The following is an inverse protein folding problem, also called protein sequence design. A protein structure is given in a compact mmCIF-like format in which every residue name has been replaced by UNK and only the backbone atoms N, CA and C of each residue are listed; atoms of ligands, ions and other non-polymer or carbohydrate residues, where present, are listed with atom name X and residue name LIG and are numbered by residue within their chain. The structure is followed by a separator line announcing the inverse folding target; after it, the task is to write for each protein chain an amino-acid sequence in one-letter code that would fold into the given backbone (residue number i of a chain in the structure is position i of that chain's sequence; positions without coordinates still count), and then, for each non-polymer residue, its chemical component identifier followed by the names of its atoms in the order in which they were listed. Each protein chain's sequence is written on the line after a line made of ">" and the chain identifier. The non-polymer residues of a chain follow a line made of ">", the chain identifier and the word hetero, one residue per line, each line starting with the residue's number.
data_IF_192702229572
#
_entry.id   IF_192702229572
#
_cell.length_a   1.000
_cell.length_b   1.000
_cell.length_c   1.000
_cell.angle_alpha   90.00
_cell.angle_beta   90.00
_cell.angle_gamma   90.00
#
_symmetry.space_group_name_H-M   'P 1'
#
loop_
_entity.id
_entity.type
_entity.pdbx_description
1 polymer ?
#
# COMPACT_ATOMS: atom_id res chain seq x y z
N UNK A 1 -23.03 2.26 -18.43
CA UNK A 1 -23.56 1.63 -19.23
C UNK A 1 -23.84 -0.06 -18.76
N UNK A 2 -25.31 -0.45 -18.38
CA UNK A 2 -26.13 -1.88 -18.00
C UNK A 2 -26.59 -2.04 -19.01
N UNK A 3 -25.88 -3.01 -19.92
CA UNK A 3 -27.08 -3.56 -21.31
C UNK A 3 -26.98 -5.00 -20.99
N UNK A 4 -28.22 -5.77 -20.07
CA UNK A 4 -28.41 -7.23 -19.54
C UNK A 4 -28.94 -7.38 -20.89
N UNK A 5 -28.28 -8.58 -21.21
CA UNK A 5 -28.99 -9.73 -22.08
C UNK A 5 -30.33 -10.76 -21.61
N UNK A 6 -31.19 -10.27 -21.99
CA UNK A 6 -32.32 -11.50 -21.70
C UNK A 6 -32.14 -13.02 -21.66
N UNK A 7 -30.91 -13.31 -22.61
CA UNK A 7 -30.62 -14.32 -22.24
C UNK A 7 -29.69 -14.54 -20.63
N UNK A 8 -29.06 -13.73 -20.61
CA UNK A 8 -28.19 -13.99 -19.47
C UNK A 8 -29.43 -13.68 -17.94
N UNK A 9 -30.13 -12.66 -17.90
CA UNK A 9 -31.09 -12.64 -17.07
C UNK A 9 -31.42 -14.02 -17.08
N UNK A 10 -31.86 -15.24 -17.59
CA UNK A 10 -32.51 -16.28 -17.29
C UNK A 10 -31.77 -17.35 -16.59
N UNK A 11 -29.97 -16.95 -16.87
CA UNK A 11 -28.93 -17.86 -16.39
C UNK A 11 -28.70 -17.06 -15.13
N UNK A 12 -29.34 -16.39 -14.74
CA UNK A 12 -28.84 -15.51 -13.14
C UNK A 12 -27.06 -14.84 -13.42
N UNK A 13 -27.16 -14.56 -14.38
CA UNK A 13 -25.62 -14.05 -14.85
C UNK A 13 -25.76 -12.53 -15.49
N UNK A 14 -25.50 -11.33 -14.45
CA UNK A 14 -25.40 -10.40 -14.58
C UNK A 14 -23.56 -10.13 -15.15
N UNK A 15 -24.08 -9.41 -16.06
CA UNK A 15 -22.45 -9.01 -16.79
C UNK A 15 -22.52 -7.25 -16.96
N UNK A 16 -21.60 -6.71 -16.64
CA UNK A 16 -21.28 -5.63 -16.28
C UNK A 16 -19.97 -5.12 -17.14
N UNK A 17 -20.17 -4.60 -17.97
CA UNK A 17 -18.84 -4.41 -19.30
C UNK A 17 -17.85 -3.68 -18.87
N UNK A 18 -18.65 -2.12 -18.23
CA UNK A 18 -17.69 -1.45 -17.46
C UNK A 18 -18.01 -0.32 -16.26
N UNK A 19 -17.72 -0.44 -15.71
CA UNK A 19 -17.89 0.56 -14.12
C UNK A 19 -16.42 1.46 -14.29
N UNK A 20 -17.14 3.28 -14.98
CA UNK A 20 -16.34 4.07 -14.83
C UNK A 20 -16.64 4.85 -13.85
N UNK A 21 -15.04 5.47 -13.07
CA UNK A 21 -15.16 6.29 -11.73
C UNK A 21 -14.58 7.08 -12.12
N UNK A 22 -15.09 8.51 -12.16
CA UNK A 22 -13.90 9.79 -12.79
C UNK A 22 -14.08 10.74 -11.60
N UNK A 23 -12.92 10.99 -10.85
CA UNK A 23 -13.06 12.46 -10.20
C UNK A 23 -12.91 11.92 -8.64
N UNK A 24 -12.84 10.33 -8.38
CA UNK A 24 -12.66 9.85 -7.04
C UNK A 24 -11.87 10.28 -6.26
N UNK A 25 -12.29 10.93 -4.80
CA UNK A 25 -11.13 11.02 -3.22
C UNK A 25 -11.34 10.20 -2.34
N UNK A 26 -10.40 9.48 -1.88
CA UNK A 26 -10.29 8.88 -0.81
C UNK A 26 -9.36 8.84 -0.28
N UNK A 27 -9.48 9.32 1.22
CA UNK A 27 -8.91 9.55 2.52
C UNK A 27 -8.33 8.14 3.07
N UNK A 28 -7.46 7.43 3.34
CA UNK A 28 -7.29 6.46 4.07
C UNK A 28 -6.14 6.86 5.65
N UNK A 29 -6.68 6.53 6.79
CA UNK A 29 -6.27 6.23 7.72
C UNK A 29 -5.17 5.04 8.18
N UNK A 30 -3.87 4.86 8.11
CA UNK A 30 -3.24 3.94 8.98
C UNK A 30 -3.25 4.53 10.56
N UNK A 31 -4.22 3.79 11.45
CA UNK A 31 -3.89 4.31 12.69
C UNK A 31 -2.70 3.50 13.42
N UNK A 32 -2.60 4.05 14.44
CA UNK A 32 -1.45 3.57 15.35
C UNK A 32 -1.00 1.97 16.07
N UNK A 33 -2.29 1.38 15.61
CA UNK A 33 -2.25 -0.54 16.18
C UNK A 33 -1.98 -0.73 14.33
N UNK A 34 -1.84 -0.06 13.13
CA UNK A 34 -1.23 -0.15 11.94
C UNK A 34 -2.48 -0.63 10.95
N UNK A 35 -4.11 -0.52 11.46
CA UNK A 35 -5.04 -0.37 11.07
C UNK A 35 -5.19 0.38 9.79
N UNK A 36 -5.05 -0.23 8.74
CA UNK A 36 -6.13 0.82 7.91
C UNK A 36 -7.53 0.82 7.32
N UNK A 37 -7.61 2.07 7.44
CA UNK A 37 -9.45 2.48 7.24
C UNK A 37 -9.73 3.69 6.70
N UNK A 38 -10.93 3.52 5.60
CA UNK A 38 -11.45 4.57 5.35
C UNK A 38 -11.98 5.67 6.10
N UNK A 39 -11.30 6.98 5.85
CA UNK A 39 -12.14 8.06 6.80
C UNK A 39 -12.69 9.35 5.74
N UNK A 40 -13.87 9.32 6.15
CA UNK A 40 -14.50 10.51 5.35
C UNK A 40 -13.23 12.03 5.36
N UNK A 41 -13.57 12.07 3.71
CA UNK A 41 -12.79 13.41 3.79
C UNK A 41 -13.36 14.88 4.43
N UNK A 42 -12.61 15.24 5.17
CA UNK A 42 -13.33 16.84 5.91
C UNK A 42 -13.49 17.34 4.48
N UNK A 43 -14.11 17.74 4.60
CA UNK A 43 -14.54 19.31 3.37
C UNK A 43 -13.89 20.30 3.73
N UNK A 44 -13.18 20.90 2.44
CA UNK A 44 -12.56 21.60 2.54
C UNK A 44 -12.88 22.64 3.02
N UNK A 45 -12.89 23.68 4.06
CA UNK A 45 -13.74 25.00 4.39
C UNK A 45 -14.09 25.46 3.50
N UNK A 46 -15.17 24.99 2.56
CA UNK A 46 -16.04 26.67 1.93
C UNK A 46 -17.29 26.38 2.91
N UNK A 47 -16.98 28.42 2.83
CA UNK A 47 -17.98 28.84 3.68
C UNK A 47 -19.00 28.82 3.53
N UNK A 48 -19.58 28.68 4.75
CA UNK A 48 -20.71 28.71 5.71
C UNK A 48 -21.90 29.06 4.47
N UNK A 49 -23.07 28.32 4.33
CA UNK A 49 -24.59 28.24 4.14
C UNK A 49 -25.26 27.72 3.45
N UNK A 50 -25.42 26.19 4.09
CA UNK A 50 -26.49 25.23 4.04
C UNK A 50 -26.06 24.01 4.65
N UNK A 51 -26.39 23.61 5.48
CA UNK A 51 -26.13 22.48 6.78
C UNK A 51 -27.26 22.54 8.11
N UNK A 52 -28.87 22.99 7.82
CA UNK A 52 -29.55 22.65 8.67
C UNK A 52 -30.87 21.66 8.40
N UNK A 53 -30.90 21.09 7.39
CA UNK A 53 -31.68 20.56 6.75
C UNK A 53 -31.72 18.69 6.84
N UNK A 54 -30.59 18.83 7.39
CA UNK A 54 -30.40 17.27 7.47
C UNK A 54 -29.92 16.17 8.54
N UNK A 55 -30.76 16.79 9.81
CA UNK A 55 -30.34 16.34 11.11
C UNK A 55 -31.97 16.16 11.76
N UNK A 56 -32.89 15.47 11.59
CA UNK A 56 -34.01 15.04 11.72
C UNK A 56 -34.74 13.59 11.28
N UNK A 57 -34.09 12.89 10.44
CA UNK A 57 -34.46 11.52 10.53
C UNK A 57 -33.80 10.30 10.71
N UNK A 58 -34.18 10.36 12.05
CA UNK A 58 -32.92 8.77 12.67
C UNK A 58 -33.87 9.04 14.26
N UNK A 59 -35.39 8.45 14.43
CA UNK A 59 -35.69 7.71 15.69
C UNK A 59 -37.31 7.96 15.08
N UNK A 60 -37.54 6.12 15.44
CA UNK A 60 -38.70 5.86 15.69
C UNK A 60 -39.21 4.59 14.87
N UNK A 61 -38.62 3.55 15.01
CA UNK A 61 -39.64 2.56 14.55
C UNK A 61 -39.74 1.40 15.64
N UNK A 62 -40.05 1.53 16.57
CA UNK A 62 -40.59 0.02 18.15
C UNK A 62 -41.22 -1.30 16.69
N UNK A 63 -41.18 -2.29 17.29
CA UNK A 63 -40.95 -3.66 16.91
C UNK A 63 -42.57 -3.99 17.45
N UNK A 64 -43.26 -4.82 16.93
CA UNK A 64 -44.32 -5.52 17.18
C UNK A 64 -44.18 -6.97 17.25
N UNK A 65 -44.47 -7.75 18.50
CA UNK A 65 -44.20 -8.60 18.35
C UNK A 65 -45.53 -9.47 17.94
N UNK A 66 -45.52 -10.49 17.45
CA UNK A 66 -46.57 -11.81 16.33
C UNK A 66 -45.99 -12.78 16.39
N UNK A 67 -46.07 -13.66 17.33
CA UNK A 67 -45.80 -14.82 17.02
C UNK A 67 -46.90 -15.72 16.22
N UNK A 68 -46.53 -16.30 14.97
CA UNK A 68 -47.23 -17.03 13.76
C UNK A 68 -46.99 -18.14 14.06
N UNK A 69 -47.24 -19.47 14.47
CA UNK A 69 -47.13 -21.32 14.66
C UNK A 69 -48.23 -21.45 12.69
N UNK A 70 -46.79 -22.29 11.93
CA UNK A 70 -47.14 -22.51 10.94
C UNK A 70 -46.58 -23.72 10.58
N UNK A 71 -47.21 -24.83 11.26
CA UNK A 71 -46.63 -25.97 10.19
C UNK A 71 -47.12 -26.38 8.75
N UNK A 72 -45.97 -26.44 7.84
CA UNK A 72 -45.73 -26.49 6.80
C UNK A 72 -44.64 -27.67 6.41
N UNK A 73 -45.02 -28.57 5.68
CA UNK A 73 -44.61 -29.57 4.97
C UNK A 73 -43.22 -29.70 4.20
N UNK A 74 -41.87 -30.11 4.54
CA UNK A 74 -40.64 -30.44 3.97
C UNK A 74 -40.92 -30.11 2.20
N UNK A 75 -40.68 -29.22 1.91
CA UNK A 75 -40.27 -28.73 0.45
C UNK A 75 -39.06 -29.09 0.26
N UNK A 76 -38.67 -29.90 -1.20
CA UNK A 76 -37.15 -29.92 -1.67
C UNK A 76 -36.77 -28.63 -1.52
N UNK A 77 -35.65 -28.57 -1.02
CA UNK A 77 -34.88 -27.75 -0.99
C UNK A 77 -34.19 -27.38 -2.15
N UNK A 78 -34.65 -26.48 -3.21
CA UNK A 78 -34.19 -25.91 -4.04
C UNK A 78 -32.23 -25.45 -4.02
N UNK A 79 -31.28 -25.95 -4.33
CA UNK A 79 -30.51 -25.05 -4.16
C UNK A 79 -30.21 -23.66 -4.35
N UNK A 80 -29.39 -23.16 -3.45
CA UNK A 80 -29.45 -21.52 -4.12
C UNK A 80 -28.80 -20.99 -4.86
N UNK A 81 -29.84 -21.08 -6.12
CA UNK A 81 -29.35 -20.88 -7.23
C UNK A 81 -28.63 -19.70 -7.27
N UNK A 82 -26.81 -19.12 -6.93
CA UNK A 82 -26.10 -18.45 -6.99
C UNK A 82 -26.11 -17.76 -8.10
N UNK A 83 -26.43 -16.25 -8.04
CA UNK A 83 -26.27 -15.38 -9.04
C UNK A 83 -25.00 -15.11 -9.33
N UNK A 84 -24.69 -15.21 -10.45
CA UNK A 84 -23.16 -14.59 -11.31
C UNK A 84 -23.15 -13.55 -11.70
N UNK A 85 -22.46 -12.54 -10.84
CA UNK A 85 -22.35 -11.27 -11.74
C UNK A 85 -20.32 -11.14 -12.15
N UNK A 86 -20.45 -10.85 -13.13
CA UNK A 86 -18.99 -10.64 -14.14
C UNK A 86 -18.85 -8.87 -14.23
N UNK A 87 -17.42 -8.66 -13.76
CA UNK A 87 -17.73 -6.99 -13.65
C UNK A 87 -16.40 -6.99 -14.95
N UNK A 88 -16.37 -6.41 -16.12
CA UNK A 88 -15.39 -7.10 -17.07
C UNK A 88 -13.92 -6.08 -17.05
N UNK A 89 -14.55 -4.50 -16.98
CA UNK A 89 -13.83 -3.68 -16.49
C UNK A 89 -13.59 -2.65 -15.40
N UNK A 90 -13.37 -2.14 -14.96
CA UNK A 90 -13.09 -0.86 -13.92
C UNK A 90 -12.12 -0.26 -14.61
N UNK A 91 -12.16 1.25 -14.45
CA UNK A 91 -11.74 2.68 -14.65
C UNK A 91 -11.66 3.02 -13.71
N UNK A 92 -11.17 4.01 -13.58
CA UNK A 92 -10.69 4.97 -12.64
C UNK A 92 -10.08 6.55 -13.34
N UNK A 93 -10.50 7.59 -13.57
CA UNK A 93 -9.99 8.88 -14.05
C UNK A 93 -10.23 9.90 -12.94
N UNK A 94 -8.77 10.20 -13.35
CA UNK A 94 -8.39 11.67 -12.45
C UNK A 94 -8.69 11.52 -11.18
N UNK A 95 -8.68 10.25 -10.30
CA UNK A 95 -8.70 9.68 -8.98
C UNK A 95 -7.88 10.88 -8.15
N UNK A 96 -8.01 10.96 -6.73
CA UNK A 96 -6.98 11.32 -5.64
C UNK A 96 -6.95 10.29 -4.45
N UNK A 97 -6.45 9.77 -3.87
CA UNK A 97 -6.06 9.26 -2.42
C UNK A 97 -5.01 9.80 -1.56
N UNK A 98 -5.55 10.06 -0.77
CA UNK A 98 -4.74 11.01 0.40
C UNK A 98 -4.82 9.68 1.45
N UNK A 99 -3.46 9.17 1.56
CA UNK A 99 -2.96 8.47 2.69
C UNK A 99 -2.13 9.05 4.37
N UNK A 100 -2.87 8.66 5.18
CA UNK A 100 -2.43 9.73 6.64
C UNK A 100 -1.69 8.31 7.48
N UNK A 101 -0.63 8.31 7.89
CA UNK A 101 0.07 7.29 8.65
C UNK A 101 0.73 7.26 10.22
N UNK A 102 -0.57 7.11 10.83
CA UNK A 102 -0.46 7.32 12.67
C UNK A 102 0.64 6.57 12.82
N UNK A 103 1.46 5.42 12.07
CA UNK A 103 2.34 4.70 13.12
C UNK A 103 3.88 5.42 13.08
N UNK A 104 4.24 6.55 12.44
CA UNK A 104 5.50 7.13 12.12
C UNK A 104 5.70 7.91 13.09
N UNK A 105 4.83 8.69 13.78
CA UNK A 105 4.91 10.10 14.39
C UNK A 105 3.50 10.42 14.89
N UNK A 106 3.95 11.52 16.22
CA UNK A 106 2.53 11.80 17.08
C UNK A 106 1.59 12.75 15.89
N UNK A 107 1.83 12.88 15.32
CA UNK A 107 0.59 13.99 14.33
C UNK A 107 0.89 12.84 12.65
N UNK A 108 0.14 12.33 12.53
CA UNK A 108 0.17 11.54 11.33
C UNK A 108 0.52 12.07 9.75
N UNK A 109 1.46 11.22 9.34
CA UNK A 109 2.18 11.47 8.25
C UNK A 109 1.39 11.68 6.91
N UNK A 110 1.13 12.75 6.52
CA UNK A 110 -0.13 12.55 4.81
C UNK A 110 1.01 12.21 3.57
N UNK A 111 0.52 11.33 3.02
CA UNK A 111 1.21 11.56 1.49
C UNK A 111 -0.06 11.84 0.53
N UNK A 112 -0.11 11.96 -0.81
CA UNK A 112 -1.00 12.70 -1.85
C UNK A 112 -0.51 11.89 -2.87
N UNK A 113 -1.61 10.99 -3.52
CA UNK A 113 -1.51 10.51 -5.07
C UNK A 113 -2.36 11.07 -5.55
N UNK A 114 -1.85 11.68 -6.55
CA UNK A 114 -3.39 12.44 -7.46
C UNK A 114 -2.77 11.67 -9.38
N UNK A 115 -3.93 12.45 -9.97
CA UNK A 115 -3.73 12.24 -11.54
C UNK A 115 -4.26 10.48 -11.91
N UNK A 116 -5.07 9.59 -10.60
CA UNK A 116 -4.75 8.53 -11.14
C UNK A 116 -5.59 7.95 -11.53
N UNK A 117 -5.19 7.24 -12.98
CA UNK A 117 -5.73 6.32 -14.03
C UNK A 117 -5.62 4.72 -13.43
N UNK A 118 -6.06 4.52 -13.31
CA UNK A 118 -6.58 3.09 -13.18
C UNK A 118 -7.38 2.24 -13.78
N UNK A 119 -6.68 0.92 -14.23
CA UNK A 119 -7.66 0.13 -15.33
C UNK A 119 -7.78 -1.57 -14.40
N UNK A 120 -8.13 -1.71 -14.29
CA UNK A 120 -8.66 -3.33 -13.24
C UNK A 120 -9.60 -3.93 -14.72
N UNK A 121 -9.17 -5.74 -14.80
CA UNK A 121 -9.97 -6.00 -15.54
C UNK A 121 -10.98 -7.31 -15.01
N UNK A 122 -11.08 -8.15 -15.52
CA UNK A 122 -12.24 -9.01 -15.00
C UNK A 122 -12.02 -9.43 -13.62
N UNK A 123 -13.82 -9.46 -13.11
CA UNK A 123 -14.01 -9.86 -11.33
C UNK A 123 -14.84 -10.92 -11.89
N UNK A 124 -14.76 -11.96 -11.56
CA UNK A 124 -16.40 -12.68 -11.30
C UNK A 124 -16.74 -13.18 -9.66
N UNK A 125 -18.14 -12.88 -9.28
CA UNK A 125 -18.44 -12.99 -8.18
C UNK A 125 -19.47 -14.00 -7.87
N UNK A 126 -19.34 -14.90 -7.02
CA UNK A 126 -19.04 -15.03 -5.94
C UNK A 126 -17.57 -15.59 -6.31
N UNK A 127 -16.93 -16.14 -7.08
CA UNK A 127 -15.82 -17.11 -7.35
C UNK A 127 -14.56 -16.56 -6.85
N UNK A 128 -14.80 -15.54 -7.37
CA UNK A 128 -13.49 -14.94 -7.79
C UNK A 128 -11.94 -15.32 -8.25
N UNK A 129 -12.15 -16.36 -9.40
CA UNK A 129 -11.59 -16.39 -9.67
C UNK A 129 -11.35 -16.17 -11.08
N UNK A 130 -9.98 -16.51 -11.41
CA UNK A 130 -9.24 -16.07 -12.41
C UNK A 130 -7.82 -15.27 -12.11
N UNK A 131 -7.21 -14.48 -13.65
CA UNK A 131 -6.38 -13.22 -13.24
C UNK A 131 -6.90 -12.54 -13.58
N UNK A 132 -6.95 -11.32 -12.47
CA UNK A 132 -7.39 -9.79 -12.92
C UNK A 132 -6.65 -9.08 -12.73
N UNK A 133 -6.36 -8.66 -14.35
CA UNK A 133 -4.92 -7.67 -15.01
C UNK A 133 -5.19 -6.28 -13.73
N UNK A 134 -4.20 -5.72 -13.67
CA UNK A 134 -4.33 -4.28 -12.66
C UNK A 134 -3.25 -3.62 -13.10
N UNK A 135 -3.24 -1.67 -13.69
CA UNK A 135 -2.28 -1.22 -14.31
C UNK A 135 -2.70 0.35 -13.94
N UNK A 136 -1.97 1.06 -13.26
CA UNK A 136 -2.26 2.11 -12.58
C UNK A 136 -1.08 2.94 -12.69
N UNK A 137 -1.51 4.05 -13.33
CA UNK A 137 -0.65 5.50 -13.54
C UNK A 137 -1.19 6.14 -12.21
N UNK A 138 -0.07 7.43 -11.75
CA UNK A 138 -0.17 8.39 -10.86
C UNK A 138 0.43 9.28 -10.46
N UNK A 139 -0.17 10.42 -9.54
CA UNK A 139 1.31 11.44 -9.55
C UNK A 139 1.20 11.17 -8.14
N UNK A 140 2.64 11.26 -7.55
CA UNK A 140 2.71 11.10 -6.51
C UNK A 140 3.29 12.51 -5.74
N UNK A 141 2.80 13.45 -4.78
CA UNK A 141 2.85 14.85 -5.02
C UNK A 141 4.23 15.45 -3.82
N UNK A 142 4.87 15.93 -4.42
CA UNK A 142 6.31 16.35 -4.03
C UNK A 142 6.56 18.01 -3.59
N UNK A 143 7.23 18.15 -2.31
CA UNK A 143 7.54 19.72 -2.03
C UNK A 143 8.38 20.50 -3.28
N UNK A 144 9.32 19.62 -3.80
CA UNK A 144 9.91 20.65 -4.74
C UNK A 144 9.50 19.76 -6.58
N UNK A 145 9.28 18.54 -5.88
CA UNK A 145 8.69 17.42 -7.31
C UNK A 145 8.23 16.42 -7.22
N UNK A 146 7.09 16.65 -8.35
CA UNK A 146 6.07 15.15 -8.36
C UNK A 146 7.17 14.04 -8.82
N UNK A 147 6.56 13.22 -8.45
CA UNK A 147 7.34 11.92 -8.66
C UNK A 147 5.92 10.79 -9.55
N UNK A 148 6.61 9.87 -10.13
CA UNK A 148 5.34 8.97 -10.95
C UNK A 148 5.49 8.10 -10.34
N UNK A 149 4.35 7.35 -10.30
CA UNK A 149 3.72 5.72 -10.10
C UNK A 149 3.50 5.47 -10.94
N UNK A 150 3.84 3.85 -11.50
CA UNK A 150 3.50 3.25 -11.89
C UNK A 150 3.09 1.38 -11.80
N UNK A 151 1.95 1.03 -11.23
CA UNK A 151 1.56 -0.38 -11.09
C UNK A 151 0.91 -1.11 -12.24
N UNK A 152 2.18 -2.30 -12.28
CA UNK A 152 1.33 -3.01 -13.69
C UNK A 152 1.34 -4.98 -13.09
N UNK A 153 0.14 -5.39 -13.35
CA UNK A 153 0.49 -6.89 -13.39
C UNK A 153 -0.58 -7.58 -13.15
N UNK A 154 -0.74 -8.60 -12.22
CA UNK A 154 -1.88 -9.53 -12.03
C UNK A 154 -2.43 -9.75 -10.84
N UNK A 155 -3.53 -10.04 -10.24
CA UNK A 155 -3.89 -10.85 -9.26
C UNK A 155 -5.04 -12.15 -9.58
N UNK A 156 -4.95 -13.13 -8.54
CA UNK A 156 -6.01 -13.94 -8.75
C UNK A 156 -6.85 -13.64 -6.70
N UNK A 157 -7.70 -13.37 -7.06
CA UNK A 157 -8.62 -12.67 -5.66
C UNK A 157 -9.05 -13.72 -5.20
N UNK A 158 -9.01 -15.10 -5.30
CA UNK A 158 -9.58 -16.52 -4.96
C UNK A 158 -8.37 -16.88 -4.05
N UNK A 159 -7.39 -16.97 -4.06
CA UNK A 159 -6.24 -17.38 -3.75
C UNK A 159 -5.04 -16.67 -3.42
N UNK A 160 -5.37 -14.94 -3.81
CA UNK A 160 -4.63 -14.05 -3.27
C UNK A 160 -2.95 -14.57 -3.85
N UNK A 161 -2.95 -15.06 -4.55
CA UNK A 161 -1.80 -14.95 -6.00
C UNK A 161 -1.63 -13.78 -6.64
N UNK A 162 -0.64 -13.53 -6.91
CA UNK A 162 -0.42 -12.02 -7.38
C UNK A 162 0.93 -12.03 -8.23
N UNK A 163 1.25 -11.39 -9.66
CA UNK A 163 2.50 -11.19 -10.12
C UNK A 163 2.43 -9.36 -10.37
N UNK A 164 3.18 -8.56 -9.70
CA UNK A 164 2.95 -6.67 -9.95
C UNK A 164 4.33 -6.70 -9.51
N UNK A 165 4.57 -5.58 -10.95
CA UNK A 165 5.68 -4.45 -11.18
C UNK A 165 5.00 -4.01 -10.42
N UNK A 166 5.83 -2.63 -9.65
CA UNK A 166 5.62 -1.04 -9.05
C UNK A 166 7.03 -0.74 -8.94
N UNK A 167 6.46 0.56 -10.25
CA UNK A 167 7.62 1.36 -10.53
C UNK A 167 7.62 2.79 -9.94
N UNK A 168 8.39 3.57 -9.34
CA UNK A 168 8.85 4.85 -8.66
C UNK A 168 9.81 5.52 -9.23
N UNK A 169 9.04 7.05 -10.04
CA UNK A 169 10.23 7.47 -10.79
C UNK A 169 10.65 8.90 -10.05
N UNK A 170 11.63 9.86 -9.67
CA UNK A 170 11.59 10.84 -9.41
C UNK A 170 10.69 11.56 -8.30
N UNK A 171 10.58 10.13 -7.47
CA UNK A 171 9.54 11.01 -6.18
C UNK A 171 10.42 11.14 -5.19
N UNK A 172 9.67 13.28 -4.99
CA UNK A 172 10.54 13.77 -3.86
C UNK A 172 10.63 13.14 -2.65
N UNK A 173 11.79 13.15 -1.58
CA UNK A 173 11.88 12.43 -0.43
C UNK A 173 11.60 12.91 0.92
N UNK A 174 11.24 14.73 0.27
CA UNK A 174 10.83 15.46 1.35
C UNK A 174 9.97 14.84 2.31
N UNK A 175 8.69 14.21 1.49
CA UNK A 175 7.40 13.90 1.88
C UNK A 175 7.70 12.39 2.46
N UNK A 176 8.61 11.77 2.05
CA UNK A 176 9.03 10.41 2.74
C UNK A 176 9.87 10.53 3.83
N UNK A 177 10.71 11.19 4.42
CA UNK A 177 11.52 11.97 5.31
C UNK A 177 11.23 10.83 6.78
N UNK A 178 9.55 11.03 6.87
CA UNK A 178 9.24 9.99 8.50
C UNK A 178 9.69 8.69 8.30
N UNK A 179 9.43 8.26 7.11
CA UNK A 179 10.01 6.81 6.91
C UNK A 179 11.18 6.08 6.76
N UNK A 180 12.06 7.30 5.96
CA UNK A 180 13.72 6.85 5.60
C UNK A 180 14.17 7.46 6.62
N UNK A 181 13.89 8.41 7.86
CA UNK A 181 14.63 8.88 9.02
C UNK A 181 14.12 8.39 9.85
N UNK A 182 15.12 7.71 10.93
CA UNK A 182 14.48 6.83 12.01
C UNK A 182 15.44 7.72 13.12
N UNK A 183 16.30 7.93 13.11
CA UNK A 183 17.02 9.12 14.23
C UNK A 183 17.76 9.75 13.87
N UNK A 184 18.17 10.66 14.67
CA UNK A 184 18.43 12.45 14.62
C UNK A 184 17.63 13.17 14.39
N UNK A 185 18.38 15.10 15.08
CA UNK A 185 17.76 15.70 15.04
C UNK A 185 17.95 16.58 13.56
N UNK A 186 16.91 16.07 12.47
CA UNK A 186 17.22 16.56 11.37
C UNK A 186 16.32 16.42 10.43
N UNK A 187 16.09 16.59 8.71
CA UNK A 187 15.27 16.21 7.81
C UNK A 187 16.24 15.86 6.67
N UNK A 188 15.32 15.97 5.69
CA UNK A 188 15.79 16.01 4.21
C UNK A 188 15.54 17.32 3.83
N UNK A 189 16.53 17.82 3.33
CA UNK A 189 16.43 19.05 2.77
C UNK A 189 16.37 18.89 0.83
N UNK A 190 16.79 17.88 0.42
CA UNK A 190 16.73 17.80 -0.91
C UNK A 190 16.53 16.35 -1.10
N UNK A 191 16.20 15.50 -2.41
CA UNK A 191 16.67 14.10 -2.82
C UNK A 191 15.42 13.49 -3.58
N UNK A 192 15.65 12.94 -4.43
CA UNK A 192 14.57 12.08 -5.27
C UNK A 192 15.04 10.57 -5.65
N UNK A 193 13.62 9.74 -4.81
CA UNK A 193 14.02 8.79 -5.00
C UNK A 193 13.57 7.74 -6.07
N UNK A 194 14.50 6.84 -6.92
CA UNK A 194 13.55 5.93 -7.92
C UNK A 194 13.64 4.64 -7.37
N UNK A 195 12.33 3.81 -7.23
CA UNK A 195 12.17 2.23 -6.87
C UNK A 195 11.72 1.56 -7.96
N UNK A 196 12.39 0.34 -7.97
CA UNK A 196 11.31 -0.71 -8.67
C UNK A 196 11.75 -1.63 -7.62
N UNK A 197 9.98 -2.69 -7.90
CA UNK A 197 9.89 -4.18 -7.11
C UNK A 197 9.23 -4.84 -8.03
N UNK A 198 9.56 -6.10 -8.25
CA UNK A 198 8.69 -7.03 -9.19
C UNK A 198 8.36 -8.16 -8.27
N UNK A 199 6.80 -7.93 -7.48
CA UNK A 199 6.60 -8.67 -6.49
C UNK A 199 5.56 -10.21 -6.92
N UNK A 200 6.05 -11.26 -6.78
CA UNK A 200 5.48 -12.57 -6.48
C UNK A 200 4.91 -13.28 -5.43
N UNK A 201 3.64 -13.48 -5.19
CA UNK A 201 3.18 -13.88 -4.45
C UNK A 201 2.11 -15.64 -5.04
N UNK A 202 2.95 -16.46 -4.46
CA UNK A 202 2.32 -17.97 -4.39
C UNK A 202 2.23 -18.31 -3.56
N UNK A 203 1.20 -19.48 -2.98
CA UNK A 203 0.80 -19.78 -1.89
C UNK A 203 1.40 -19.34 -0.63
N UNK A 204 0.81 -18.17 -0.58
CA UNK A 204 1.04 -17.22 0.87
C UNK A 204 2.40 -16.64 0.79
N UNK A 205 3.48 -17.29 0.04
CA UNK A 205 5.13 -17.02 -0.02
C UNK A 205 5.16 -15.48 -1.18
N UNK A 206 5.50 -14.82 -0.51
CA UNK A 206 6.31 -13.30 -1.05
C UNK A 206 7.64 -13.51 -1.37
N UNK A 207 7.91 -13.23 -2.97
CA UNK A 207 9.33 -13.10 -3.35
C UNK A 207 9.39 -11.89 -4.39
N UNK A 208 10.17 -11.05 -4.17
CA UNK A 208 9.86 -9.90 -4.43
C UNK A 208 11.35 -8.92 -4.50
N UNK A 209 12.31 -9.44 -5.54
CA UNK A 209 13.20 -8.51 -6.07
C UNK A 209 13.23 -7.02 -6.29
N UNK A 210 14.07 -6.40 -6.07
CA UNK A 210 14.00 -4.94 -6.69
C UNK A 210 15.47 -4.02 -6.36
N UNK A 211 15.26 -2.77 -6.35
CA UNK A 211 16.15 -2.01 -6.63
C UNK A 211 15.86 -0.48 -6.26
N UNK A 212 16.44 0.20 -5.57
CA UNK A 212 15.86 1.37 -4.84
C UNK A 212 17.60 2.13 -5.12
N UNK A 213 17.29 3.40 -5.94
CA UNK A 213 18.13 4.53 -6.13
C UNK A 213 17.40 5.74 -5.79
N UNK A 214 18.76 6.46 -4.78
CA UNK A 214 18.79 7.69 -4.12
C UNK A 214 19.77 8.46 -4.82
N UNK A 215 19.09 10.07 -5.16
CA UNK A 215 19.86 11.32 -6.41
C UNK A 215 20.40 12.30 -5.62
N UNK A 216 20.69 12.95 -5.32
CA UNK A 216 20.75 14.50 -5.31
C UNK A 216 20.84 14.61 -3.54
N UNK A 217 20.63 13.44 -2.86
CA UNK A 217 20.28 13.51 -1.26
C UNK A 217 21.20 14.51 -0.73
N UNK A 218 20.24 15.55 -0.04
CA UNK A 218 20.94 16.95 0.67
C UNK A 218 20.35 16.18 2.35
N UNK A 219 20.84 16.54 3.65
CA UNK A 219 20.47 15.97 4.77
C UNK A 219 20.50 17.09 5.31
N UNK A 220 19.58 17.52 6.56
CA UNK A 220 19.69 18.81 7.54
C UNK A 220 20.49 19.21 8.09
N UNK A 221 21.01 18.13 8.90
CA UNK A 221 22.19 17.76 9.86
C UNK A 221 23.07 16.56 9.38
N UNK A 222 24.59 16.61 10.22
CA UNK A 222 25.45 15.75 10.03
C UNK A 222 25.06 14.45 11.06
N UNK A 223 24.00 14.55 12.22
CA UNK A 223 23.59 13.83 12.96
C UNK A 223 22.27 12.89 12.22
N UNK A 224 22.17 13.14 11.48
CA UNK A 224 20.92 12.12 10.26
C UNK A 224 21.42 11.04 9.74
N UNK A 225 20.64 10.35 9.95
CA UNK A 225 20.68 9.22 9.56
C UNK A 225 19.93 8.58 8.64
N UNK A 226 20.08 8.21 7.28
CA UNK A 226 18.84 7.94 6.19
C UNK A 226 19.05 5.84 6.12
N UNK A 227 18.15 5.54 6.35
CA UNK A 227 17.85 4.23 6.37
C UNK A 227 18.43 3.09 7.25
N UNK A 228 18.71 4.20 8.35
CA UNK A 228 20.17 3.19 9.11
C UNK A 228 21.83 3.44 8.94
N UNK A 229 21.87 3.95 7.67
CA UNK A 229 22.83 4.69 7.36
C UNK A 229 23.54 6.47 7.97
N UNK A 230 24.89 5.90 8.58
CA UNK A 230 25.00 7.52 9.07
C UNK A 230 25.31 8.41 7.75
N UNK A 231 25.10 9.65 8.37
CA UNK A 231 25.63 10.93 7.44
C UNK A 231 27.07 10.79 6.80
N UNK A 232 27.91 10.44 7.07
CA UNK A 232 29.33 10.40 6.51
C UNK A 232 29.39 9.18 5.57
N UNK A 233 28.63 8.06 6.08
CA UNK A 233 28.86 7.09 5.25
C UNK A 233 28.21 7.27 3.87
N UNK A 234 26.84 7.97 3.98
CA UNK A 234 25.98 8.63 3.16
C UNK A 234 26.52 9.49 2.31
N UNK A 235 26.86 10.43 2.75
CA UNK A 235 27.70 11.35 1.90
C UNK A 235 28.99 11.06 1.19
N UNK A 236 29.63 9.65 1.60
CA UNK A 236 30.44 9.47 0.84
C UNK A 236 30.54 8.27 -0.09
N UNK A 237 29.23 7.82 -0.13
CA UNK A 237 28.90 6.77 -1.38
C UNK A 237 28.19 7.89 -2.20
N UNK A 238 27.70 9.06 -2.24
CA UNK A 238 27.28 9.52 -2.92
C UNK A 238 28.59 10.61 -3.82
N UNK A 239 29.38 10.99 -3.17
CA UNK A 239 30.50 11.29 -3.73
C UNK A 239 31.27 10.60 -4.82
N UNK A 240 31.67 9.35 -4.18
CA UNK A 240 32.08 7.84 -4.95
C UNK A 240 30.89 7.43 -6.24
N UNK A 241 29.63 7.93 -6.05
CA UNK A 241 28.97 7.28 -7.12
C UNK A 241 28.06 8.16 -7.78
N UNK A 242 29.12 8.92 -8.15
CA UNK A 242 27.94 10.59 -9.01
C UNK A 242 27.18 11.19 -8.64
N UNK A 243 26.98 11.02 -7.11
CA UNK A 243 25.57 11.77 -6.24
C UNK A 243 24.31 10.98 -6.50
N UNK A 244 24.72 9.43 -6.32
CA UNK A 244 23.51 8.57 -5.82
C UNK A 244 24.18 7.48 -5.29
N UNK A 245 23.46 6.92 -4.69
CA UNK A 245 23.03 5.59 -4.08
C UNK A 245 22.40 4.67 -4.42
N UNK A 246 22.79 3.72 -5.00
CA UNK A 246 21.69 2.27 -5.16
C UNK A 246 22.14 1.24 -4.63
N UNK A 247 20.73 0.50 -4.37
CA UNK A 247 20.80 -0.85 -3.17
C UNK A 247 19.97 -1.65 -4.17
N UNK A 248 20.62 -2.83 -4.48
CA UNK A 248 19.78 -4.12 -4.72
C UNK A 248 19.29 -4.86 -3.93
N UNK A 249 17.81 -5.56 -3.50
CA UNK A 249 17.41 -6.41 -2.78
C UNK A 249 16.46 -7.50 -2.65
N UNK A 250 15.92 -8.06 -1.93
CA UNK A 250 15.31 -9.39 -2.38
C UNK A 250 14.51 -9.20 -1.01
N UNK A 251 12.53 -9.10 -1.20
CA UNK A 251 12.23 -9.39 -0.26
C UNK A 251 11.57 -11.03 -0.06
N UNK A 252 11.50 -11.82 0.67
CA UNK A 252 11.15 -12.69 0.61
C UNK A 252 10.54 -12.88 2.37
N UNK A 253 8.97 -13.99 2.45
CA UNK A 253 8.37 -13.78 3.31
C UNK A 253 7.16 -14.41 3.38
N UNK A 254 6.24 -15.10 4.33
CA UNK A 254 4.94 -15.62 4.48
C UNK A 254 4.21 -14.40 4.73
N UNK A 255 3.61 -14.06 3.75
CA UNK A 255 2.42 -12.86 3.86
C UNK A 255 1.22 -13.51 5.42
N UNK A 256 0.84 -14.54 5.36
CA UNK A 256 0.32 -14.90 6.33
C UNK A 256 1.14 -15.34 7.81
N UNK A 257 2.15 -14.89 7.72
CA UNK A 257 2.73 -14.93 9.24
C UNK A 257 2.13 -13.85 9.57
N UNK A 258 1.80 -13.59 11.10
CA UNK A 258 1.53 -12.35 11.94
C UNK A 258 2.70 -11.37 12.35
N UNK A 259 4.00 -12.12 12.30
CA UNK A 259 5.20 -11.54 12.78
C UNK A 259 6.02 -10.62 11.37
N UNK A 260 5.50 -10.79 10.71
CA UNK A 260 5.94 -10.52 8.91
C UNK A 260 5.99 -8.77 9.00
N UNK A 261 6.71 -8.14 8.70
CA UNK A 261 6.61 -7.23 8.82
C UNK A 261 7.22 -6.96 7.09
N UNK A 262 6.43 -6.55 6.31
CA UNK A 262 7.29 -5.98 4.99
C UNK A 262 7.65 -4.78 4.98
N UNK A 263 7.79 -3.48 5.90
CA UNK A 263 8.46 -2.51 6.19
C UNK A 263 9.24 -2.44 6.39
N UNK A 264 9.30 -3.57 7.71
CA UNK A 264 10.78 -4.10 8.26
C UNK A 264 11.82 -4.47 7.64
N UNK A 265 11.40 -5.56 6.72
CA UNK A 265 11.77 -6.79 6.27
C UNK A 265 12.68 -5.44 4.45
N UNK A 266 12.07 -4.76 4.19
CA UNK A 266 12.27 -3.98 3.49
C UNK A 266 13.96 -2.75 3.80
N UNK A 267 13.34 -2.62 5.04
CA UNK A 267 14.53 -1.11 5.21
C UNK A 267 15.46 -1.68 5.66
N UNK A 268 15.46 -3.15 6.12
CA UNK A 268 17.05 -4.38 6.56
C UNK A 268 17.33 -4.57 5.68
N UNK A 269 16.62 -4.83 4.33
CA UNK A 269 17.31 -5.52 3.23
C UNK A 269 17.87 -4.17 2.40
N UNK A 270 17.64 -2.93 2.35
CA UNK A 270 18.28 -1.78 1.53
C UNK A 270 19.43 -1.82 2.42
N UNK A 271 19.02 -1.33 3.68
CA UNK A 271 20.26 -1.08 4.51
C UNK A 271 21.72 -1.91 4.90
N UNK A 272 21.07 -3.22 4.51
CA UNK A 272 22.20 -4.15 4.18
C UNK A 272 23.12 -4.58 2.85
N UNK A 273 22.48 -4.06 1.64
CA UNK A 273 22.97 -4.01 0.11
C UNK A 273 23.87 -2.57 0.30
N UNK A 274 23.47 -1.72 1.36
CA UNK A 274 24.11 -0.36 0.96
C UNK A 274 25.04 -0.82 2.03
N UNK A 275 25.22 -1.25 3.31
CA UNK A 275 26.58 -1.54 4.02
C UNK A 275 27.58 -2.68 3.31
N UNK A 276 26.87 -3.35 2.62
CA UNK A 276 27.80 -4.61 1.85
C UNK A 276 28.42 -3.49 0.96
N UNK A 277 27.65 -2.87 0.15
CA UNK A 277 28.98 -1.44 -0.60
C UNK A 277 29.93 -0.52 0.11
N UNK A 278 29.73 -0.47 1.33
CA UNK A 278 30.70 -0.03 2.29
C UNK A 278 31.73 -0.39 2.52
N UNK A 279 31.92 -2.00 2.72
CA UNK A 279 32.31 -2.92 3.29
C UNK A 279 32.74 -2.87 4.66
N UNK A 280 31.57 -2.50 5.31
CA UNK A 280 30.93 -2.25 6.71
C UNK A 280 30.61 -3.53 7.18
N UNK A 281 31.02 -4.30 8.30
CA UNK A 281 30.70 -5.31 8.60
C UNK A 281 28.89 -5.22 9.45
N UNK A 282 28.33 -6.15 8.25
CA UNK A 282 26.51 -6.63 8.70
C UNK A 282 26.51 -6.81 9.87
N UNK A 283 27.16 -7.26 10.99
CA UNK A 283 26.89 -7.66 12.03
C UNK A 283 26.67 -6.45 13.01
N UNK A 284 27.53 -5.86 12.99
CA UNK A 284 27.77 -4.47 13.89
C UNK A 284 26.90 -3.27 13.24
N UNK A 285 26.49 -3.62 11.29
CA UNK A 285 25.78 -2.24 11.19
C UNK A 285 24.08 -2.84 11.72
N UNK A 286 23.64 -4.08 11.23
CA UNK A 286 22.48 -4.93 12.33
C UNK A 286 21.94 -4.50 13.38
N UNK A 287 22.91 -4.64 14.64
CA UNK A 287 23.01 -4.65 15.85
C UNK A 287 22.42 -2.65 15.87
N UNK A 288 23.14 -1.78 15.28
CA UNK A 288 22.81 -0.28 15.30
C UNK A 288 21.68 -0.03 14.74
N UNK A 289 21.20 -0.66 14.01
CA UNK A 289 19.61 -0.20 13.73
C UNK A 289 18.48 -0.71 14.45
N UNK A 290 19.13 -1.83 14.95
CA UNK A 290 18.21 -2.23 16.47
C UNK A 290 18.11 -1.50 17.24
N UNK A 291 19.04 -1.23 18.00
CA UNK A 291 18.92 -0.38 19.04
C UNK A 291 18.78 1.09 18.61
N UNK A 292 18.59 1.80 17.62
CA UNK A 292 18.39 3.08 17.13
C UNK A 292 16.17 3.06 16.84
N UNK A 293 15.99 1.77 16.49
CA UNK A 293 14.34 1.34 16.08
C UNK A 293 14.15 1.43 17.44
N UNK A 294 14.27 1.74 18.36
CA UNK A 294 13.27 1.30 20.20
C UNK A 294 12.99 -0.33 19.91
N UNK A 295 12.94 -0.81 19.07
CA UNK A 295 12.63 -2.11 18.57
C UNK A 295 13.69 -2.96 19.80
N UNK A 296 12.69 -4.04 20.62
CA UNK A 296 13.24 -4.85 20.79
C UNK A 296 13.40 -5.89 20.20
N UNK A 297 15.37 -6.25 20.52
CA UNK A 297 17.13 -6.55 19.58
C UNK A 297 16.48 -8.21 19.20
N UNK A 298 14.88 -8.89 19.43
CA UNK A 298 14.71 -9.71 19.07
C UNK A 298 14.35 -10.24 17.90
N UNK A 299 13.40 -9.18 17.14
CA UNK A 299 12.49 -9.03 15.71
C UNK A 299 14.28 -9.38 14.62
N UNK A 300 15.39 -8.30 14.79
CA UNK A 300 16.65 -8.31 13.98
C UNK A 300 17.51 -9.88 13.92
N UNK A 301 17.80 -9.81 15.10
CA UNK A 301 18.48 -11.07 15.83
C UNK A 301 17.71 -12.43 14.60
N UNK A 302 16.33 -12.13 14.78
CA UNK A 302 15.73 -13.49 14.55
C UNK A 302 15.61 -13.20 12.95
N UNK A 303 16.08 -12.56 11.84
CA UNK A 303 16.16 -12.11 10.79
C UNK A 303 17.37 -12.54 10.29
N UNK A 304 18.42 -12.06 10.98
CA UNK A 304 20.22 -12.09 11.02
C UNK A 304 20.28 -13.92 10.70
N UNK A 305 19.39 -14.46 12.41
CA UNK A 305 19.53 -16.38 12.27
C UNK A 305 19.23 -17.12 11.02
N UNK A 306 17.66 -16.37 10.51
CA UNK A 306 17.09 -16.78 9.35
C UNK A 306 17.69 -16.77 8.01
N UNK A 307 18.88 -16.20 7.89
CA UNK A 307 19.79 -15.79 6.74
C UNK A 307 21.35 -16.50 6.81
N UNK A 308 21.53 -17.02 8.47
CA UNK A 308 22.63 -17.87 8.55
C UNK A 308 22.49 -19.05 8.17
N UNK A 309 21.04 -19.46 8.50
CA UNK A 309 20.29 -21.31 7.88
C UNK A 309 20.54 -21.59 6.80
N UNK A 310 20.46 -21.17 5.46
CA UNK A 310 20.65 -20.89 4.02
C UNK A 310 21.62 -20.70 3.70
#
# INVERSE_FOLDING_TARGET
>A
FVTPSLADLLRLRIVLSSVRIEGAYVSLLRARNGKVMIVPSLPARQSSAASEQSRKIATTTEAPDGKVETSGTPQPSAEPSTTRLVIEHIELHNSVVEFFDATLQKNPVKQRIEAIEAQIGQINVPDLAGQTPIRVKAIHQGVRSNGEISIEGSIELSTRESGITTVLRNVDMIPLQAYLIKTGKGGIRKGSLDFELNSSIKKGMLYAPGSLSLSDLELASPSTAILGIPHAAAMSLLKNKKGKITANFVLTGDINDPDFSLNETLTTRIATSIAGKLGVNIEGFAKNIGEASGGTATGIGKALDRLRKK
#
